data_IF_386092347340
#
_entry.id   IF_386092347340
#
_cell.length_a   1.000
_cell.length_b   1.000
_cell.length_c   1.000
_cell.angle_alpha   90.00
_cell.angle_beta   90.00
_cell.angle_gamma   90.00
#
_symmetry.space_group_name_H-M   'P 1'
#
loop_
_entity.id
_entity.type
_entity.pdbx_description
1 polymer ?
#
# COMPACT_ATOMS: atom_id res chain seq x y z
N UNK A 1 50.21 -5.19 -61.05
CA UNK A 1 48.65 -5.08 -60.69
C UNK A 1 47.84 -3.77 -60.43
N UNK A 2 47.33 -3.54 -60.96
CA UNK A 2 46.36 -2.31 -61.43
C UNK A 2 45.34 -2.70 -60.56
N UNK A 3 44.47 -1.58 -59.52
CA UNK A 3 42.77 -1.42 -59.20
C UNK A 3 43.00 -1.32 -57.75
N UNK A 4 41.81 -1.07 -57.06
CA UNK A 4 40.46 0.05 -57.63
C UNK A 4 40.39 0.61 -56.49
N UNK A 5 40.18 2.24 -56.40
CA UNK A 5 39.68 3.24 -55.55
C UNK A 5 38.34 2.93 -55.13
N UNK A 6 36.98 3.64 -53.95
CA UNK A 6 37.77 5.20 -53.65
C UNK A 6 36.88 4.86 -52.53
N UNK A 7 36.77 5.99 -51.66
CA UNK A 7 36.00 6.79 -50.41
C UNK A 7 34.72 6.26 -50.82
N UNK A 8 33.99 6.55 -49.24
CA UNK A 8 33.04 6.69 -49.05
C UNK A 8 32.83 7.10 -47.05
N UNK A 9 32.06 8.68 -47.18
CA UNK A 9 31.77 8.62 -45.90
C UNK A 9 30.84 8.32 -44.95
N UNK A 10 30.97 8.62 -43.89
CA UNK A 10 29.22 8.64 -42.99
C UNK A 10 28.79 7.30 -42.47
N UNK A 11 28.59 7.63 -41.47
CA UNK A 11 27.43 8.07 -40.45
C UNK A 11 27.64 7.65 -38.97
N UNK A 12 27.03 8.94 -38.20
CA UNK A 12 26.45 9.14 -36.93
C UNK A 12 26.00 8.02 -36.72
N UNK A 13 25.67 7.38 -35.17
CA UNK A 13 24.92 6.45 -34.98
C UNK A 13 24.44 7.18 -33.45
N UNK A 14 23.05 7.04 -33.57
CA UNK A 14 22.48 7.75 -32.40
C UNK A 14 22.52 6.55 -31.07
N UNK A 15 22.99 6.89 -30.09
CA UNK A 15 22.05 6.25 -28.54
C UNK A 15 21.30 7.76 -27.92
N UNK A 16 20.09 6.63 -27.84
CA UNK A 16 19.29 7.57 -27.41
C UNK A 16 18.45 6.63 -26.38
N UNK A 17 19.41 7.30 -24.58
CA UNK A 17 18.65 7.01 -23.85
C UNK A 17 17.72 6.98 -23.95
N UNK A 18 16.77 5.82 -23.53
CA UNK A 18 15.22 5.68 -23.29
C UNK A 18 15.12 5.55 -21.84
N UNK A 19 15.48 6.51 -21.04
CA UNK A 19 14.89 6.88 -19.73
C UNK A 19 13.65 6.80 -19.51
N UNK A 20 12.93 5.42 -19.75
CA UNK A 20 11.66 5.21 -18.98
C UNK A 20 11.53 4.65 -17.69
N UNK A 21 11.99 5.84 -16.88
CA UNK A 21 11.68 6.31 -15.60
C UNK A 21 10.08 5.61 -15.78
N UNK A 22 9.63 4.88 -15.23
CA UNK A 22 8.58 3.88 -14.71
C UNK A 22 8.55 4.94 -13.51
N UNK A 23 7.54 5.92 -13.69
CA UNK A 23 6.96 6.27 -12.13
C UNK A 23 6.13 5.53 -12.17
N UNK A 24 6.04 4.20 -11.59
CA UNK A 24 5.35 3.41 -10.72
C UNK A 24 4.61 3.83 -9.78
N UNK A 25 3.76 4.48 -9.64
CA UNK A 25 3.01 4.77 -8.39
C UNK A 25 3.38 3.74 -7.18
N UNK A 26 4.31 4.20 -6.45
CA UNK A 26 3.81 3.07 -5.49
C UNK A 26 3.49 3.56 -4.38
N UNK A 27 2.23 4.54 -4.50
CA UNK A 27 1.25 4.49 -3.57
C UNK A 27 0.16 3.24 -3.44
N UNK A 28 1.08 2.31 -3.01
CA UNK A 28 -0.03 0.77 -2.61
C UNK A 28 -0.49 1.49 -1.44
N UNK A 29 -2.20 2.25 -2.11
CA UNK A 29 -3.05 2.66 -1.46
C UNK A 29 -3.27 1.55 -0.47
N UNK A 30 -2.87 1.69 0.94
CA UNK A 30 -3.80 0.91 2.32
C UNK A 30 -5.39 0.97 1.90
N UNK A 31 -5.86 0.31 2.17
CA UNK A 31 -7.53 0.04 1.96
C UNK A 31 -8.01 0.85 3.06
N UNK A 32 -7.62 1.81 3.79
CA UNK A 32 -8.17 2.63 4.56
C UNK A 32 -7.25 3.82 3.99
N UNK A 33 -7.86 5.24 2.84
CA UNK A 33 -7.47 6.42 2.74
C UNK A 33 -7.70 7.44 4.00
N UNK A 34 -6.92 8.08 4.55
CA UNK A 34 -7.24 9.22 5.62
C UNK A 34 -7.27 10.77 4.24
N UNK A 35 -7.24 10.40 3.11
CA UNK A 35 -7.57 11.53 2.19
C UNK A 35 -9.07 11.79 2.42
N UNK A 36 -9.54 13.20 2.21
CA UNK A 36 -10.67 13.56 1.58
C UNK A 36 -11.51 12.70 1.30
N UNK A 37 -12.48 12.70 1.18
CA UNK A 37 -13.49 11.38 -0.29
C UNK A 37 -13.63 12.32 -1.24
N UNK A 38 -13.93 11.57 -2.33
CA UNK A 38 -14.06 11.84 -3.51
C UNK A 38 -14.78 13.32 -3.65
N UNK A 39 -14.41 14.12 -4.72
CA UNK A 39 -15.79 15.48 -4.77
C UNK A 39 -17.42 14.35 -4.96
N UNK A 40 -17.61 13.84 -5.60
CA UNK A 40 -18.60 12.76 -5.96
C UNK A 40 -19.26 12.43 -4.36
N UNK A 41 -18.60 12.16 -3.35
CA UNK A 41 -19.13 12.04 -2.14
C UNK A 41 -19.57 13.30 -1.25
N UNK A 42 -19.79 14.46 -1.62
CA UNK A 42 -19.80 16.00 -1.18
C UNK A 42 -20.98 15.94 -0.85
N UNK A 43 -22.09 17.09 -0.54
CA UNK A 43 -23.04 17.03 0.27
C UNK A 43 -24.25 16.42 0.24
N UNK A 44 -25.49 16.24 -0.33
CA UNK A 44 -26.77 14.86 0.13
C UNK A 44 -25.75 13.82 0.66
N UNK A 45 -24.81 13.21 -0.74
CA UNK A 45 -23.83 12.17 -1.05
C UNK A 45 -23.24 11.77 -0.62
N UNK A 46 -23.02 12.77 1.42
CA UNK A 46 -21.84 12.12 2.03
C UNK A 46 -22.05 11.33 3.04
N UNK A 47 -23.55 11.55 3.21
CA UNK A 47 -23.89 10.50 4.51
C UNK A 47 -24.56 9.28 3.79
N UNK A 48 -24.87 8.94 2.41
CA UNK A 48 -24.87 7.59 1.85
C UNK A 48 -23.94 6.64 2.33
N UNK A 49 -24.73 5.48 2.14
CA UNK A 49 -23.51 4.19 2.78
C UNK A 49 -22.16 4.31 1.75
N UNK A 50 -22.63 4.63 0.61
CA UNK A 50 -21.10 4.11 -0.06
C UNK A 50 -19.94 5.59 -0.39
N UNK A 51 -20.54 6.34 0.58
CA UNK A 51 -19.30 7.27 0.86
C UNK A 51 -19.24 7.42 2.12
N UNK A 52 -20.16 7.09 3.48
CA UNK A 52 -19.95 7.02 4.19
C UNK A 52 -18.86 6.38 5.18
N UNK A 53 -17.50 7.21 5.57
CA UNK A 53 -16.50 5.94 6.13
C UNK A 53 -16.55 4.94 7.48
N UNK A 54 -16.18 4.00 7.65
CA UNK A 54 -16.48 2.77 9.04
C UNK A 54 -16.16 3.52 10.06
N UNK A 55 -17.06 3.15 10.99
CA UNK A 55 -16.78 3.78 12.22
C UNK A 55 -15.14 3.27 12.60
N UNK A 56 -14.69 2.23 12.35
CA UNK A 56 -13.24 2.13 12.29
C UNK A 56 -12.55 2.77 12.04
N UNK A 57 -12.99 3.21 10.30
CA UNK A 57 -12.00 4.24 9.57
C UNK A 57 -11.87 5.87 9.96
N UNK A 58 -12.63 6.17 10.26
CA UNK A 58 -13.23 7.55 11.26
C UNK A 58 -12.30 7.24 11.83
N UNK A 59 -11.96 6.89 13.24
CA UNK A 59 -11.30 6.77 14.39
C UNK A 59 -9.88 6.72 13.58
N UNK A 60 -9.45 5.30 12.75
CA UNK A 60 -8.02 5.64 12.52
C UNK A 60 -7.61 7.28 11.35
N UNK A 61 -8.50 7.58 10.67
CA UNK A 61 -7.83 8.85 10.69
C UNK A 61 -7.76 10.11 11.02
N UNK A 62 -8.70 10.19 12.38
CA UNK A 62 -9.12 11.07 12.90
C UNK A 62 -8.08 11.29 14.10
N UNK A 63 -7.35 10.41 14.37
CA UNK A 63 -6.62 10.15 15.70
C UNK A 63 -4.85 9.64 14.79
N UNK A 64 -3.65 10.83 14.83
CA UNK A 64 -2.46 10.66 14.12
C UNK A 64 -1.99 9.44 14.92
N UNK A 65 -1.69 8.92 15.95
CA UNK A 65 -1.12 7.68 16.52
C UNK A 65 -1.65 6.59 16.12
N UNK A 66 -3.05 6.55 15.37
CA UNK A 66 -3.93 5.46 15.06
C UNK A 66 -3.56 5.12 13.34
N UNK A 67 -3.87 6.29 13.00
CA UNK A 67 -3.05 6.77 11.46
C UNK A 67 -1.69 5.87 11.25
N UNK A 68 -1.09 6.51 11.64
CA UNK A 68 0.55 5.96 11.49
C UNK A 68 0.51 4.65 12.25
N UNK A 69 -0.02 3.99 12.89
CA UNK A 69 0.16 2.80 13.46
C UNK A 69 -0.84 1.66 12.64
N UNK A 70 -1.87 2.41 11.48
CA UNK A 70 -2.32 1.47 10.83
C UNK A 70 -1.17 1.60 9.42
N UNK A 71 -1.20 2.45 9.52
CA UNK A 71 -0.05 2.56 8.10
C UNK A 71 0.89 1.77 8.06
N UNK A 72 1.79 1.42 9.72
CA UNK A 72 2.66 0.55 9.58
C UNK A 72 2.66 -0.99 9.60
N UNK A 73 1.51 -1.13 10.33
CA UNK A 73 0.50 -2.31 10.57
C UNK A 73 0.17 -2.94 8.62
N UNK A 74 -0.02 -1.71 7.78
CA UNK A 74 -0.50 -2.41 6.29
C UNK A 74 0.66 -2.60 5.70
N UNK A 75 1.82 -2.39 5.85
CA UNK A 75 3.70 -2.10 5.25
C UNK A 75 3.94 -3.61 6.10
N UNK A 76 3.56 -4.08 7.01
CA UNK A 76 4.10 -5.26 7.61
C UNK A 76 3.36 -6.39 7.32
N UNK A 77 1.99 -6.08 6.84
CA UNK A 77 0.87 -7.05 6.12
C UNK A 77 1.43 -7.74 4.60
N UNK A 78 1.70 -6.42 4.01
CA UNK A 78 2.42 -6.50 2.33
C UNK A 78 3.37 -7.52 2.94
N UNK A 79 4.60 -7.71 3.60
CA UNK A 79 5.91 -7.99 3.77
C UNK A 79 5.72 -9.32 4.18
N UNK A 80 4.76 -9.73 5.38
CA UNK A 80 4.48 -11.22 5.42
C UNK A 80 4.07 -12.16 4.48
N UNK A 81 2.92 -11.25 3.70
CA UNK A 81 2.25 -11.65 2.59
C UNK A 81 3.27 -12.47 1.43
N UNK A 82 4.37 -11.22 1.14
CA UNK A 82 5.45 -11.81 0.54
C UNK A 82 6.31 -12.65 0.46
N UNK A 83 6.46 -13.08 2.04
CA UNK A 83 7.02 -14.05 2.55
C UNK A 83 6.49 -15.42 2.76
N UNK A 84 4.80 -15.27 2.55
CA UNK A 84 3.80 -16.02 3.36
C UNK A 84 3.97 -16.70 4.50
N UNK A 85 4.22 -15.37 5.10
CA UNK A 85 4.63 -15.77 6.63
C UNK A 85 3.71 -15.69 7.39
N UNK A 86 2.72 -14.75 6.93
CA UNK A 86 0.47 -15.04 6.55
C UNK A 86 -0.02 -14.97 5.60
N UNK A 87 -1.24 -15.38 5.95
CA UNK A 87 -2.44 -15.55 4.33
C UNK A 87 -2.96 -14.35 4.35
N UNK A 88 -3.95 -14.18 3.25
CA UNK A 88 -4.76 -13.66 2.85
C UNK A 88 -6.07 -13.68 3.71
N UNK A 89 -6.14 -14.56 4.56
CA UNK A 89 -7.30 -14.99 5.43
C UNK A 89 -6.81 -14.51 6.56
N UNK A 90 -5.96 -14.25 7.16
CA UNK A 90 -5.02 -13.86 8.38
C UNK A 90 -5.51 -12.35 8.53
N UNK A 91 -5.10 -11.76 7.25
CA UNK A 91 -5.70 -10.31 6.59
C UNK A 91 -6.94 -10.10 6.61
N UNK A 92 -7.93 -10.54 6.57
CA UNK A 92 -9.24 -10.47 6.26
C UNK A 92 -9.70 -10.42 7.86
N UNK A 93 -9.39 -11.41 8.36
CA UNK A 93 -9.62 -11.46 9.52
C UNK A 93 -9.82 -10.36 10.47
N UNK A 94 -8.08 -10.11 10.52
CA UNK A 94 -7.72 -8.42 11.17
C UNK A 94 -8.52 -7.61 10.81
N UNK A 95 -9.00 -7.24 9.28
CA UNK A 95 -9.40 -6.36 8.79
C UNK A 95 -11.15 -6.39 9.52
N UNK A 96 -11.37 -7.34 9.09
CA UNK A 96 -12.64 -7.49 10.49
C UNK A 96 -13.04 -7.36 11.42
N UNK A 97 -12.22 -7.62 12.10
CA UNK A 97 -12.27 -7.48 13.94
C UNK A 97 -11.99 -5.96 13.48
N UNK A 98 -11.17 -5.27 13.19
CA UNK A 98 -10.67 -3.63 12.76
C UNK A 98 -11.85 -3.05 12.46
N UNK A 99 -12.52 -3.62 11.22
CA UNK A 99 -14.10 -2.73 11.08
C UNK A 99 -15.33 -2.98 11.93
N UNK A 100 -15.15 -3.40 12.96
CA UNK A 100 -16.37 -4.21 13.74
C UNK A 100 -16.07 -3.06 15.11
N UNK A 101 -14.53 -2.33 15.06
CA UNK A 101 -14.29 -1.27 16.72
C UNK A 101 -15.21 -0.10 16.47
N UNK A 102 -15.72 0.29 17.10
CA UNK A 102 -16.14 1.66 17.18
C UNK A 102 -15.49 2.47 18.16
N UNK A 103 -14.54 1.88 19.42
CA UNK A 103 -13.83 2.79 20.04
C UNK A 103 -12.29 2.90 19.93
N UNK A 104 -11.70 3.63 20.39
CA UNK A 104 -10.00 3.82 20.30
C UNK A 104 -9.02 2.09 20.92
N UNK A 105 -9.88 2.40 22.33
CA UNK A 105 -9.68 0.99 22.89
C UNK A 105 -9.57 -0.18 22.29
N UNK A 106 -10.91 -0.55 21.37
CA UNK A 106 -10.85 -1.89 20.47
C UNK A 106 -10.07 -2.00 19.72
N UNK A 107 -9.69 -0.54 19.14
CA UNK A 107 -8.61 -0.43 17.58
C UNK A 107 -7.25 -0.73 18.61
N UNK A 108 -7.01 -0.21 19.31
CA UNK A 108 -5.66 -0.47 20.38
C UNK A 108 -5.54 -2.07 20.80
N UNK A 109 -6.41 -2.82 21.07
CA UNK A 109 -6.51 -3.60 20.93
C UNK A 109 -5.98 -4.55 19.84
N UNK A 110 -7.00 -4.50 18.79
CA UNK A 110 -6.73 -5.02 17.33
C UNK A 110 -5.41 -4.81 17.03
N UNK A 111 -4.87 -3.94 17.04
CA UNK A 111 -3.68 -3.59 16.62
C UNK A 111 -2.24 -4.20 17.71
N UNK A 112 -3.12 -4.55 18.71
CA UNK A 112 -1.85 -5.22 19.82
C UNK A 112 -1.85 -6.62 19.14
N UNK A 113 -2.65 -7.19 19.04
CA UNK A 113 -3.02 -8.31 18.68
C UNK A 113 -2.21 -8.66 17.51
N UNK A 114 -2.29 -8.13 16.43
CA UNK A 114 -2.05 -7.98 15.18
C UNK A 114 -0.47 -7.96 15.56
N UNK A 115 0.10 -6.86 16.29
CA UNK A 115 1.85 -6.84 16.52
C UNK A 115 2.05 -8.14 16.93
N UNK A 116 1.39 -8.73 17.88
CA UNK A 116 2.04 -9.90 18.58
C UNK A 116 1.96 -11.12 17.80
N UNK A 117 1.25 -11.49 16.74
CA UNK A 117 1.05 -12.58 16.03
C UNK A 117 2.16 -12.46 14.44
N UNK A 118 2.23 -10.38 14.35
CA UNK A 118 2.91 -10.58 13.52
C UNK A 118 4.48 -10.59 13.94
N UNK A 119 4.71 -10.73 15.13
CA UNK A 119 6.16 -11.01 15.73
C UNK A 119 6.33 -12.43 15.84
N UNK A 120 5.69 -13.32 16.15
CA UNK A 120 5.70 -14.63 16.13
C UNK A 120 5.59 -15.35 15.10
N UNK A 121 5.17 -14.83 13.67
CA UNK A 121 5.02 -15.11 12.33
C UNK A 121 6.73 -14.65 12.13
N UNK A 122 6.93 -14.07 12.41
CA UNK A 122 8.72 -13.07 11.91
C UNK A 122 9.83 -14.27 12.69
N UNK A 123 9.73 -14.72 13.91
CA UNK A 123 10.24 -15.32 14.76
C UNK A 123 10.03 -16.56 14.22
N UNK A 124 9.14 -17.38 14.03
CA UNK A 124 8.95 -18.68 13.19
C UNK A 124 10.00 -18.40 11.60
N UNK A 125 10.00 -17.36 10.71
CA UNK A 125 10.63 -17.44 9.68
C UNK A 125 12.14 -17.41 9.66
N UNK A 126 12.39 -16.82 11.31
CA UNK A 126 14.10 -16.69 11.04
C UNK A 126 14.49 -18.29 11.48
N UNK A 127 14.03 -19.11 12.16
CA UNK A 127 13.92 -20.69 12.66
C UNK A 127 14.35 -21.48 11.21
#
# INVERSE_FOLDING_TARGET
>A
MPSVTPRRLSRLNRLAACLCLVLSPLARASDISCEPPPATCTGAAASTPACAPRPAERLICDHALLSMGYARIYADQQRLLKTGAVSDAEIATFRKKRDACTTLDCLDTVFSDWKRLAAERKAAARR
#
